data_IF_826421715228
#
_entry.id   IF_826421715228
#
_cell.length_a   1.000
_cell.length_b   1.000
_cell.length_c   1.000
_cell.angle_alpha   90.00
_cell.angle_beta   90.00
_cell.angle_gamma   90.00
#
_symmetry.space_group_name_H-M   'P 1'
#
loop_
_entity.id
_entity.type
_entity.pdbx_description
1 polymer ?
#
# COMPACT_ATOMS: atom_id res chain seq x y z
N UNK A 1 -17.28 3.63 -45.24
CA UNK A 1 -18.33 2.43 -45.19
C UNK A 1 -18.08 1.77 -44.42
N UNK A 2 -17.97 2.21 -43.40
CA UNK A 2 -18.82 2.91 -41.82
C UNK A 2 -20.55 2.11 -41.59
N UNK A 3 -20.12 1.60 -40.64
CA UNK A 3 -20.76 2.26 -39.47
C UNK A 3 -20.92 1.26 -38.20
N UNK A 4 -20.51 1.30 -36.88
CA UNK A 4 -20.60 0.89 -35.68
C UNK A 4 -22.74 1.17 -34.94
N UNK A 5 -22.96 0.45 -34.26
CA UNK A 5 -24.15 -0.03 -33.74
C UNK A 5 -23.72 1.00 -31.88
N UNK A 6 -23.90 2.35 -31.53
CA UNK A 6 -23.67 2.55 -30.05
C UNK A 6 -25.11 2.24 -29.22
N UNK A 7 -24.97 2.32 -28.26
CA UNK A 7 -26.37 2.08 -27.06
C UNK A 7 -27.56 2.99 -27.16
N UNK A 8 -28.49 2.14 -26.72
CA UNK A 8 -29.70 2.43 -26.67
C UNK A 8 -29.99 3.03 -24.80
N UNK A 9 -30.07 4.34 -25.02
CA UNK A 9 -30.73 5.46 -23.90
C UNK A 9 -32.06 5.16 -23.10
N UNK A 10 -32.45 5.26 -22.46
CA UNK A 10 -33.83 5.42 -21.89
C UNK A 10 -33.53 6.51 -21.18
N UNK A 11 -34.18 7.57 -21.00
CA UNK A 11 -34.49 8.91 -19.97
C UNK A 11 -35.56 8.67 -19.47
N UNK A 12 -35.99 8.75 -18.05
CA UNK A 12 -37.22 9.43 -17.62
C UNK A 12 -36.66 10.61 -17.04
N UNK A 13 -38.04 11.29 -16.56
CA UNK A 13 -37.92 13.18 -16.72
C UNK A 13 -39.68 13.44 -16.38
N UNK A 14 -39.51 14.54 -15.01
CA UNK A 14 -40.77 15.04 -14.78
C UNK A 14 -41.68 14.56 -13.81
N UNK A 15 -42.32 15.06 -13.23
CA UNK A 15 -42.25 16.30 -12.70
C UNK A 15 -42.40 17.15 -11.07
N UNK A 16 -41.94 18.13 -10.96
CA UNK A 16 -42.47 18.82 -9.55
C UNK A 16 -43.20 19.64 -9.31
N UNK A 17 -43.63 19.64 -8.11
CA UNK A 17 -44.64 20.51 -7.23
C UNK A 17 -44.33 21.65 -6.92
N UNK A 18 -44.58 23.08 -6.93
CA UNK A 18 -44.97 24.08 -6.06
C UNK A 18 -44.82 24.41 -4.61
N UNK A 19 -43.75 25.17 -3.34
CA UNK A 19 -44.17 26.53 -3.67
C UNK A 19 -45.38 26.71 -2.99
N UNK A 20 -44.91 27.74 -1.77
CA UNK A 20 -45.51 28.41 -1.16
C UNK A 20 -44.08 29.72 -0.58
N UNK A 21 -44.36 31.18 -0.16
CA UNK A 21 -43.72 31.72 0.37
C UNK A 21 -44.79 32.32 1.54
N UNK A 22 -44.00 32.87 2.59
CA UNK A 22 -44.62 34.04 3.78
C UNK A 22 -43.15 34.56 4.30
N UNK A 23 -43.86 36.14 4.38
CA UNK A 23 -42.67 36.77 4.97
C UNK A 23 -43.41 38.13 5.11
N UNK A 24 -43.49 38.49 6.98
CA UNK A 24 -43.55 39.57 6.82
C UNK A 24 -42.57 39.68 8.62
N UNK A 25 -41.94 40.63 9.11
CA UNK A 25 -41.99 42.10 10.08
C UNK A 25 -43.22 42.09 11.16
N UNK A 26 -42.70 42.50 12.51
CA UNK A 26 -41.59 43.25 12.85
C UNK A 26 -41.67 43.44 14.78
N UNK A 27 -41.11 43.93 15.62
CA UNK A 27 -39.89 44.93 15.71
C UNK A 27 -39.65 44.68 16.97
N UNK A 28 -38.02 45.00 17.78
CA UNK A 28 -37.79 45.93 18.84
C UNK A 28 -36.31 45.77 18.70
N UNK A 29 -35.61 46.77 19.34
CA UNK A 29 -35.07 47.53 20.15
C UNK A 29 -34.14 46.87 21.79
N UNK A 30 -33.39 47.35 21.85
CA UNK A 30 -32.54 48.31 21.91
C UNK A 30 -30.51 48.00 21.90
N UNK A 31 -29.87 48.67 21.61
CA UNK A 31 -30.02 49.87 22.83
C UNK A 31 -28.17 50.94 22.04
N UNK A 32 -27.68 52.12 22.92
CA UNK A 32 -26.76 53.09 22.57
C UNK A 32 -25.73 53.33 22.80
N UNK A 33 -25.21 53.47 21.71
CA UNK A 33 -23.69 54.63 22.19
C UNK A 33 -24.27 56.09 21.63
N UNK A 34 -23.38 56.95 21.49
CA UNK A 34 -23.14 58.07 20.45
C UNK A 34 -22.01 58.68 21.01
N UNK A 35 -21.35 60.25 20.27
CA UNK A 35 -20.93 60.39 19.38
C UNK A 35 -19.30 60.99 19.65
N UNK A 36 -18.91 61.44 18.22
CA UNK A 36 -18.38 62.85 18.46
C UNK A 36 -18.00 62.82 16.76
N UNK A 37 -17.53 64.51 16.62
CA UNK A 37 -16.84 65.19 15.38
C UNK A 37 -15.35 64.90 14.68
N UNK A 38 -15.39 65.07 13.43
CA UNK A 38 -15.26 66.46 13.08
C UNK A 38 -14.53 66.60 11.39
N UNK A 39 -14.97 67.80 10.84
CA UNK A 39 -14.85 68.07 9.70
C UNK A 39 -14.94 67.86 8.40
N UNK A 40 -15.05 68.52 7.66
CA UNK A 40 -15.46 68.35 6.14
C UNK A 40 -14.12 69.11 5.39
N UNK A 41 -13.34 68.49 4.40
CA UNK A 41 -12.58 68.78 3.98
C UNK A 41 -12.46 67.89 2.02
N UNK A 42 -12.97 68.85 1.55
CA UNK A 42 -12.56 68.33 -0.16
C UNK A 42 -11.25 69.20 -0.34
N UNK A 43 -10.21 68.26 -0.83
CA UNK A 43 -9.02 69.24 -1.69
C UNK A 43 -8.88 68.34 -2.95
N UNK A 44 -9.12 68.80 -3.94
CA UNK A 44 -8.88 68.15 -5.33
C UNK A 44 -7.63 68.16 -6.02
N UNK A 45 -7.26 67.02 -6.87
CA UNK A 45 -6.44 66.98 -7.63
C UNK A 45 -5.07 66.82 -7.38
N UNK A 46 -3.82 65.90 -7.65
CA UNK A 46 -3.93 64.82 -8.99
C UNK A 46 -3.29 63.16 -8.51
N UNK A 47 -3.30 62.66 -9.44
CA UNK A 47 -1.90 61.96 -9.51
C UNK A 47 -0.79 61.40 -8.68
N UNK A 48 0.00 60.52 -8.19
CA UNK A 48 -0.42 59.26 -8.83
C UNK A 48 -0.67 58.34 -7.85
N UNK A 49 -2.21 57.43 -7.88
CA UNK A 49 -2.83 56.34 -7.01
C UNK A 49 -2.53 55.10 -8.11
N UNK A 50 -1.76 54.45 -7.50
CA UNK A 50 -1.42 52.76 -9.01
C UNK A 50 -2.88 52.37 -8.55
N UNK A 51 -3.60 52.11 -9.60
CA UNK A 51 -4.51 51.17 -9.68
C UNK A 51 -4.65 49.80 -8.55
N UNK A 52 -5.29 49.70 -7.51
CA UNK A 52 -5.49 48.42 -6.40
C UNK A 52 -6.59 47.66 -7.43
N UNK A 53 -6.22 47.28 -8.77
CA UNK A 53 -6.73 46.36 -9.76
C UNK A 53 -6.72 45.19 -8.47
N UNK A 54 -8.25 45.04 -8.10
CA UNK A 54 -8.59 43.71 -6.95
C UNK A 54 -8.96 42.46 -7.79
N UNK A 55 -7.81 41.98 -8.35
CA UNK A 55 -8.11 40.65 -9.31
C UNK A 55 -9.08 39.50 -8.97
N UNK A 56 -10.26 39.67 -8.83
CA UNK A 56 -11.21 39.02 -8.90
C UNK A 56 -11.23 37.62 -9.96
N UNK A 57 -10.94 36.58 -9.32
CA UNK A 57 -10.43 35.29 -10.01
C UNK A 57 -11.76 35.09 -10.06
N UNK A 58 -12.88 35.31 -11.16
CA UNK A 58 -13.95 34.80 -11.34
C UNK A 58 -13.71 33.29 -11.85
N UNK A 59 -14.00 32.42 -11.18
CA UNK A 59 -13.88 30.82 -11.30
C UNK A 59 -14.06 29.73 -10.01
N UNK A 60 -14.79 28.87 -10.50
CA UNK A 60 -14.52 27.92 -9.86
C UNK A 60 -12.93 27.45 -8.88
N UNK A 61 -12.60 27.68 -7.80
CA UNK A 61 -11.20 26.90 -7.49
C UNK A 61 -11.08 26.00 -7.83
N UNK A 62 -9.70 25.59 -8.05
CA UNK A 62 -9.26 24.37 -8.95
C UNK A 62 -9.16 23.39 -7.69
N UNK A 63 -9.35 21.89 -8.27
CA UNK A 63 -9.38 20.84 -7.11
C UNK A 63 -7.92 20.69 -6.64
N UNK A 64 -8.07 19.71 -5.75
CA UNK A 64 -6.48 19.45 -5.20
C UNK A 64 -5.89 18.38 -5.92
N UNK A 65 -6.63 18.01 -6.94
CA UNK A 65 -5.79 16.89 -8.10
C UNK A 65 -5.80 17.96 -9.25
N UNK A 66 -5.94 19.15 -10.08
CA UNK A 66 -5.60 19.72 -10.23
C UNK A 66 -4.65 20.58 -9.92
N UNK A 67 -4.45 21.22 -8.84
CA UNK A 67 -3.44 21.63 -8.56
C UNK A 67 -1.99 20.62 -8.02
N UNK A 68 -2.09 19.59 -7.80
CA UNK A 68 -1.19 18.77 -7.72
C UNK A 68 -0.58 18.44 -9.49
N UNK A 69 -1.61 17.97 -10.49
CA UNK A 69 -1.05 17.68 -11.66
C UNK A 69 -0.61 19.37 -12.34
N UNK A 70 -0.79 20.34 -11.83
CA UNK A 70 -0.13 21.32 -12.26
C UNK A 70 1.23 21.55 -11.75
N UNK A 71 1.29 21.09 -10.58
CA UNK A 71 2.35 20.78 -9.64
C UNK A 71 3.82 19.90 -10.01
N UNK A 72 2.91 19.08 -10.90
CA UNK A 72 3.58 17.70 -11.23
C UNK A 72 4.11 18.22 -12.89
N UNK A 73 3.28 18.93 -13.50
CA UNK A 73 3.80 19.34 -14.43
C UNK A 73 5.29 20.65 -14.34
N UNK A 74 4.99 21.10 -13.71
CA UNK A 74 6.06 22.41 -13.27
C UNK A 74 7.40 21.49 -12.54
N UNK A 75 7.43 20.64 -11.74
CA UNK A 75 8.63 19.89 -11.65
C UNK A 75 8.93 18.73 -12.76
N UNK A 76 8.14 19.05 -13.86
CA UNK A 76 8.62 18.03 -14.84
C UNK A 76 8.84 15.96 -14.87
N UNK A 77 7.77 15.96 -13.73
CA UNK A 77 7.70 14.95 -13.38
C UNK A 77 7.07 14.57 -12.45
N UNK A 78 6.37 13.15 -12.18
CA UNK A 78 5.44 12.50 -11.38
C UNK A 78 5.99 13.40 -10.00
N UNK A 79 5.08 12.94 -8.69
CA UNK A 79 5.44 12.86 -7.27
C UNK A 79 6.07 11.48 -6.73
N UNK A 80 6.98 12.20 -6.51
CA UNK A 80 7.79 10.82 -5.76
C UNK A 80 7.72 11.63 -3.96
N UNK A 81 7.74 10.34 -3.09
CA UNK A 81 7.72 10.46 -1.41
C UNK A 81 8.74 11.64 -1.06
N UNK A 82 8.46 12.32 -0.46
CA UNK A 82 9.14 13.34 0.53
C UNK A 82 9.62 13.24 2.12
N UNK A 83 10.84 12.88 2.38
CA UNK A 83 11.56 12.09 3.24
C UNK A 83 12.49 13.22 4.19
N UNK A 84 11.94 13.47 5.72
CA UNK A 84 12.92 14.18 6.50
C UNK A 84 13.23 13.39 7.16
N UNK A 85 14.40 13.44 7.98
CA UNK A 85 15.02 12.73 8.84
C UNK A 85 14.63 13.53 10.69
N UNK A 86 13.84 12.65 11.78
CA UNK A 86 13.76 13.93 12.71
C UNK A 86 14.66 13.48 13.70
N UNK A 87 15.23 11.96 13.79
CA UNK A 87 15.82 11.58 14.70
C UNK A 87 17.21 10.66 14.47
N UNK A 88 18.13 10.97 14.39
CA UNK A 88 19.60 10.53 13.90
C UNK A 88 19.64 9.09 14.90
N UNK A 89 19.91 7.96 14.55
CA UNK A 89 20.23 7.25 15.54
C UNK A 89 21.36 7.48 16.49
N UNK A 90 21.54 7.11 18.00
CA UNK A 90 22.47 7.41 18.76
C UNK A 90 23.85 6.60 18.67
N UNK A 91 23.34 5.65 18.07
CA UNK A 91 24.99 5.09 17.85
C UNK A 91 24.96 4.87 15.64
N UNK A 92 26.49 4.72 15.48
CA UNK A 92 26.89 4.52 14.05
C UNK A 92 26.35 3.72 13.42
N UNK A 93 25.50 4.12 12.26
CA UNK A 93 24.34 3.26 11.31
C UNK A 93 24.96 2.18 10.52
N UNK A 94 25.70 0.88 11.46
CA UNK A 94 26.16 -0.04 11.10
C UNK A 94 25.44 -1.08 9.97
N UNK A 95 24.25 -1.12 10.02
CA UNK A 95 23.18 -1.93 8.88
C UNK A 95 22.07 -0.88 8.49
N UNK A 96 21.55 -0.74 7.59
CA UNK A 96 20.69 0.03 6.92
C UNK A 96 19.33 -0.93 6.02
N UNK A 97 18.03 -0.71 6.19
CA UNK A 97 17.16 -1.65 5.82
C UNK A 97 17.01 -1.89 4.18
N UNK A 98 17.14 -2.99 3.68
CA UNK A 98 17.43 -3.26 2.39
C UNK A 98 16.32 -4.21 1.70
N UNK A 99 16.30 -4.77 0.23
CA UNK A 99 15.25 -5.16 0.31
C UNK A 99 15.11 -6.30 0.74
N UNK A 100 14.27 -7.01 0.91
CA UNK A 100 13.24 -8.31 2.02
C UNK A 100 13.72 -8.65 2.67
N UNK A 101 14.89 -7.65 3.39
CA UNK A 101 14.83 -7.53 4.73
C UNK A 101 13.57 -7.81 6.25
N UNK A 102 13.46 -8.19 6.80
CA UNK A 102 12.45 -7.90 7.91
C UNK A 102 13.14 -6.81 8.72
N UNK A 103 11.46 -5.80 8.82
CA UNK A 103 11.63 -4.57 9.39
C UNK A 103 10.18 -4.59 10.39
N UNK A 104 10.67 -3.99 11.73
CA UNK A 104 9.77 -4.00 13.00
C UNK A 104 10.02 -2.05 13.07
N UNK A 105 9.04 -2.14 13.23
CA UNK A 105 8.95 -0.47 13.80
C UNK A 105 8.03 -0.04 14.47
N UNK A 106 7.36 1.02 14.91
CA UNK A 106 6.45 1.98 15.10
C UNK A 106 5.85 3.26 14.21
N UNK A 107 4.96 3.96 13.85
CA UNK A 107 4.49 4.72 13.04
C UNK A 107 3.40 5.40 13.32
N UNK A 108 3.03 6.50 13.09
CA UNK A 108 1.69 7.56 13.55
C UNK A 108 1.66 8.21 12.17
N UNK A 109 0.61 7.96 11.27
CA UNK A 109 -0.05 8.28 10.15
C UNK A 109 -1.15 9.12 10.68
N UNK A 110 -1.00 10.75 9.86
CA UNK A 110 -1.44 11.91 10.09
C UNK A 110 -1.89 12.08 8.26
N UNK A 111 -2.73 13.22 8.55
CA UNK A 111 -3.60 14.06 7.07
C UNK A 111 -2.16 15.29 7.04
N UNK A 112 -2.44 16.11 5.80
CA UNK A 112 -2.28 17.13 5.39
C UNK A 112 -2.38 18.05 6.73
N UNK A 113 -3.83 18.40 7.11
CA UNK A 113 -4.28 19.31 7.92
C UNK A 113 -3.73 18.53 9.74
N UNK A 114 -2.84 17.85 10.19
CA UNK A 114 -2.17 17.75 11.25
C UNK A 114 -3.14 16.43 11.86
N UNK A 115 -4.53 15.83 11.25
CA UNK A 115 -5.52 15.25 12.15
C UNK A 115 -4.82 13.37 11.55
N UNK A 116 -4.33 12.97 12.66
CA UNK A 116 -4.00 11.47 12.97
C UNK A 116 -5.03 10.86 12.38
N UNK A 117 -4.83 9.64 12.12
CA UNK A 117 -5.87 8.95 11.12
C UNK A 117 -5.43 7.34 12.06
N UNK A 118 -4.47 6.99 12.55
CA UNK A 118 -3.91 6.03 12.74
C UNK A 118 -2.46 6.05 13.55
N UNK A 119 -2.55 5.24 14.95
CA UNK A 119 -0.59 5.19 15.55
C UNK A 119 -0.63 3.69 15.82
N UNK A 120 0.84 3.36 15.71
CA UNK A 120 0.97 2.23 17.09
C UNK A 120 0.93 2.23 18.44
N UNK A 121 1.63 4.15 18.27
CA UNK A 121 2.18 4.43 19.44
C UNK A 121 1.05 4.63 21.00
N UNK A 122 -0.12 4.87 20.21
CA UNK A 122 -1.31 5.36 21.03
C UNK A 122 -2.17 4.59 21.66
N UNK A 123 -2.38 4.10 23.08
CA UNK A 123 -3.98 3.55 23.16
C UNK A 123 -4.84 4.13 23.43
N UNK A 124 -5.75 4.22 22.11
CA UNK A 124 -7.10 4.88 22.05
C UNK A 124 -7.71 4.37 22.85
N UNK A 125 -9.39 5.23 23.70
CA UNK A 125 -10.22 4.59 24.82
C UNK A 125 -11.20 3.78 24.10
N UNK A 126 -11.13 3.39 22.77
CA UNK A 126 -11.67 2.04 22.01
C UNK A 126 -11.18 0.49 22.49
N UNK A 127 -9.95 0.63 22.85
CA UNK A 127 -9.43 -0.56 23.42
C UNK A 127 -9.72 -0.57 24.93
N UNK A 128 -9.93 0.43 25.84
CA UNK A 128 -10.54 0.09 27.25
C UNK A 128 -12.44 -0.31 26.99
N UNK A 129 -13.19 0.13 25.94
CA UNK A 129 -14.19 -0.61 25.81
C UNK A 129 -14.51 -1.83 25.81
N UNK A 130 -13.56 -2.62 25.11
CA UNK A 130 -13.51 -3.93 24.68
C UNK A 130 -13.31 -4.61 26.02
N UNK A 131 -11.97 -3.60 26.97
CA UNK A 131 -11.92 -4.36 28.22
C UNK A 131 -13.11 -4.29 29.21
N UNK A 132 -13.82 -3.59 29.16
CA UNK A 132 -14.82 -3.76 30.18
C UNK A 132 -16.05 -3.94 29.73
N UNK A 133 -16.45 -4.84 28.11
CA UNK A 133 -17.39 -5.53 28.56
C UNK A 133 -17.01 -6.96 28.33
N UNK A 134 -16.07 -7.36 28.23
CA UNK A 134 -15.77 -8.83 28.53
C UNK A 134 -16.08 -9.40 26.81
N UNK A 135 -15.31 -8.97 25.95
CA UNK A 135 -15.64 -9.54 24.68
C UNK A 135 -14.97 -11.05 24.38
N UNK A 136 -15.13 -12.07 24.99
CA UNK A 136 -14.22 -12.99 25.73
C UNK A 136 -14.72 -14.50 24.74
N UNK A 137 -15.67 -14.09 23.70
CA UNK A 137 -16.31 -15.35 22.87
C UNK A 137 -15.83 -15.04 21.45
N UNK A 138 -15.22 -13.78 21.27
CA UNK A 138 -15.16 -13.05 20.14
C UNK A 138 -13.94 -13.43 19.67
N UNK A 139 -13.42 -14.76 18.95
CA UNK A 139 -12.08 -14.27 18.08
C UNK A 139 -11.65 -13.77 16.88
N UNK A 140 -11.89 -12.21 17.20
CA UNK A 140 -11.30 -11.13 16.21
C UNK A 140 -10.01 -11.33 16.05
N UNK A 141 -9.54 -11.48 14.60
CA UNK A 141 -7.90 -11.19 14.88
C UNK A 141 -7.63 -9.55 14.96
N UNK A 142 -7.35 -9.11 16.53
CA UNK A 142 -7.26 -7.61 16.35
C UNK A 142 -6.00 -7.59 15.64
N UNK A 143 -6.53 -6.93 14.33
CA UNK A 143 -5.22 -6.15 13.44
C UNK A 143 -5.02 -4.57 13.84
N UNK A 144 -4.01 -4.71 14.15
CA UNK A 144 -3.13 -3.85 15.03
C UNK A 144 -3.57 -3.37 16.61
N UNK A 145 -3.15 -4.49 17.54
CA UNK A 145 -3.33 -3.94 18.70
C UNK A 145 -2.22 -3.02 19.06
N UNK A 146 -3.10 -2.01 19.52
CA UNK A 146 -2.48 -0.57 20.48
C UNK A 146 -1.44 -0.66 21.07
N UNK A 147 -0.26 0.09 21.11
CA UNK A 147 1.23 -0.17 21.77
C UNK A 147 1.71 -1.53 21.10
N UNK A 148 1.51 -1.98 19.90
CA UNK A 148 2.32 -3.49 19.54
C UNK A 148 3.18 -3.08 18.45
N UNK A 149 4.36 -3.05 18.24
CA UNK A 149 5.18 -3.26 16.82
C UNK A 149 4.55 -3.47 15.55
N UNK A 150 4.92 -2.76 14.29
CA UNK A 150 4.52 -3.80 13.28
C UNK A 150 5.91 -4.65 12.30
N UNK A 151 5.88 -5.68 11.94
CA UNK A 151 7.20 -6.33 11.32
C UNK A 151 6.86 -6.65 10.14
N UNK A 152 7.07 -6.08 8.66
CA UNK A 152 6.84 -6.60 7.48
C UNK A 152 8.24 -6.71 6.97
N UNK A 153 8.15 -7.58 5.74
CA UNK A 153 9.26 -7.77 5.04
C UNK A 153 9.42 -6.57 3.94
N UNK A 154 10.51 -5.66 3.55
CA UNK A 154 10.22 -4.86 2.42
C UNK A 154 10.50 -5.30 1.36
N UNK A 155 9.78 -4.74 0.43
CA UNK A 155 9.55 -4.57 -1.29
C UNK A 155 9.10 -5.47 -1.57
N UNK A 156 8.00 -6.56 -0.78
CA UNK A 156 7.09 -8.03 -0.80
C UNK A 156 5.86 -7.71 -1.10
N UNK A 157 5.22 -6.28 -1.35
CA UNK A 157 4.19 -5.80 -1.60
C UNK A 157 2.90 -5.86 0.27
N UNK A 158 3.73 -5.68 1.18
CA UNK A 158 3.15 -6.04 2.50
C UNK A 158 2.52 -4.75 3.09
N UNK A 159 3.33 -3.49 2.84
CA UNK A 159 3.13 -1.96 2.65
C UNK A 159 2.52 -1.56 1.59
N UNK A 160 2.09 -0.33 1.59
CA UNK A 160 1.90 1.15 0.63
C UNK A 160 3.03 1.06 -0.56
N UNK A 161 3.15 1.33 -1.49
CA UNK A 161 4.86 1.50 -2.32
C UNK A 161 5.38 2.61 -1.55
N UNK A 162 4.41 3.95 -1.55
CA UNK A 162 5.36 5.21 -1.28
C UNK A 162 6.21 4.68 0.17
N UNK A 163 5.72 4.51 1.46
CA UNK A 163 5.70 3.98 2.58
C UNK A 163 7.07 2.81 2.61
N UNK A 164 7.04 1.74 1.68
CA UNK A 164 8.22 0.72 1.30
C UNK A 164 9.55 1.55 0.74
N UNK A 165 9.17 2.97 -0.27
CA UNK A 165 9.89 3.08 -0.61
C UNK A 165 10.67 3.92 0.55
N UNK A 166 10.07 4.95 1.43
CA UNK A 166 10.29 6.19 2.17
C UNK A 166 11.44 4.87 3.16
N UNK A 167 10.73 3.59 3.53
CA UNK A 167 11.98 2.44 4.32
C UNK A 167 12.86 2.18 3.82
N UNK A 168 13.39 2.21 2.62
CA UNK A 168 14.60 1.94 1.94
C UNK A 168 15.80 2.62 2.88
N UNK A 169 16.95 2.00 3.28
CA UNK A 169 17.48 2.84 3.49
C UNK A 169 17.45 3.42 5.32
N UNK A 170 16.99 3.21 6.42
CA UNK A 170 16.66 3.38 7.26
C UNK A 170 17.36 2.53 8.55
N UNK A 171 17.61 3.23 9.31
CA UNK A 171 18.48 2.92 10.66
C UNK A 171 17.92 2.09 11.30
N UNK A 172 17.98 0.96 12.37
CA UNK A 172 17.65 1.06 13.80
C UNK A 172 17.82 1.98 14.63
N UNK A 173 16.83 2.52 15.53
CA UNK A 173 16.52 3.88 16.34
C UNK A 173 16.18 5.03 16.02
N UNK A 174 16.33 5.19 14.26
CA UNK A 174 15.73 6.26 13.42
C UNK A 174 14.39 6.83 13.40
N UNK A 175 14.33 7.97 12.97
CA UNK A 175 12.64 8.37 13.18
C UNK A 175 12.60 9.41 12.42
N UNK A 176 11.90 9.22 11.13
CA UNK A 176 11.72 9.55 9.70
C UNK A 176 10.35 9.73 9.71
N UNK A 177 10.10 11.28 9.28
CA UNK A 177 8.80 11.86 8.66
C UNK A 177 9.08 10.98 7.01
N UNK A 178 7.67 10.73 6.49
CA UNK A 178 7.92 10.25 5.12
C UNK A 178 6.33 10.89 4.57
N UNK A 179 6.29 11.87 3.90
CA UNK A 179 5.24 12.24 3.09
C UNK A 179 5.02 11.32 1.99
N UNK A 180 3.92 10.81 1.51
CA UNK A 180 3.54 9.69 0.84
C UNK A 180 2.18 10.63 0.10
N UNK A 181 2.38 10.75 -1.69
CA UNK A 181 1.63 11.24 -2.29
C UNK A 181 0.30 10.15 -2.39
N UNK A 182 -1.03 10.77 -2.39
CA UNK A 182 -1.93 9.77 -2.69
C UNK A 182 -1.95 8.89 -3.86
N UNK A 183 -1.16 8.82 -4.85
CA UNK A 183 -0.69 8.51 -6.21
C UNK A 183 0.13 6.65 -5.64
N UNK A 184 0.80 6.81 -4.51
CA UNK A 184 2.01 6.24 -3.45
C UNK A 184 1.12 5.37 -2.56
N UNK A 185 -0.07 5.93 -1.99
CA UNK A 185 -0.52 5.13 -0.99
C UNK A 185 -1.55 4.20 -1.37
N UNK A 186 -2.59 4.44 -2.34
CA UNK A 186 -3.47 3.72 -3.09
C UNK A 186 -3.62 2.03 -2.53
N UNK A 187 -4.09 1.61 -2.61
CA UNK A 187 -4.19 0.16 -2.61
C UNK A 187 -5.62 -0.41 -2.88
N UNK A 188 -6.12 -1.38 -3.56
CA UNK A 188 -7.11 -1.92 -3.39
C UNK A 188 -8.18 -1.47 -2.51
N UNK A 189 -9.32 -1.26 -2.39
CA UNK A 189 -10.24 -1.10 -1.93
C UNK A 189 -10.79 -1.45 -0.58
N UNK A 190 -10.28 -1.18 0.75
CA UNK A 190 -10.68 -1.85 1.82
C UNK A 190 -11.31 -1.00 2.25
N UNK A 191 -12.28 -1.63 3.32
CA UNK A 191 -12.88 -0.73 4.47
C UNK A 191 -12.04 0.17 5.37
N UNK A 192 -10.80 0.26 5.37
CA UNK A 192 -9.98 1.30 6.51
C UNK A 192 -9.61 2.31 5.41
N UNK A 193 -9.73 2.20 4.40
CA UNK A 193 -9.50 3.26 3.11
C UNK A 193 -10.39 4.04 3.23
N UNK A 194 -11.55 3.59 3.69
CA UNK A 194 -13.44 4.49 3.15
C UNK A 194 -12.94 6.00 3.97
N UNK A 195 -12.57 6.09 5.09
CA UNK A 195 -12.54 7.45 6.17
C UNK A 195 -11.28 8.27 5.64
N UNK A 196 -10.32 8.45 4.53
CA UNK A 196 -9.53 8.87 3.86
C UNK A 196 -10.05 9.90 3.29
N UNK A 197 -10.08 11.36 2.69
CA UNK A 197 -10.07 12.13 1.67
C UNK A 197 -9.97 11.11 0.41
N UNK A 198 -10.83 11.30 -0.82
CA UNK A 198 -10.85 10.77 -2.31
C UNK A 198 -9.73 11.83 -3.28
N UNK A 199 -9.91 12.63 -2.80
CA UNK A 199 -9.51 14.11 -4.00
C UNK A 199 -7.83 13.72 -3.14
N UNK A 200 -6.85 14.39 -4.03
CA UNK A 200 -5.43 14.30 -3.98
C UNK A 200 -4.50 14.85 -2.65
N UNK A 201 -3.92 14.29 -1.78
CA UNK A 201 -3.15 15.20 -1.17
C UNK A 201 -2.05 13.98 -0.68
N UNK A 202 -1.31 14.17 0.47
CA UNK A 202 0.03 13.88 1.38
C UNK A 202 -0.61 13.34 2.18
N UNK A 203 -0.21 12.15 2.37
CA UNK A 203 -0.37 11.48 3.71
C UNK A 203 1.08 11.42 4.18
N UNK A 204 1.18 11.64 5.83
CA UNK A 204 2.41 11.93 6.45
C UNK A 204 2.64 11.28 7.60
N UNK A 205 3.37 10.55 7.72
CA UNK A 205 4.12 8.74 8.31
C UNK A 205 5.19 9.51 9.12
N UNK A 206 5.01 8.99 10.34
CA UNK A 206 6.39 9.62 11.53
C UNK A 206 6.46 7.74 11.80
N UNK A 207 7.65 7.54 11.17
CA UNK A 207 7.73 5.83 11.88
C UNK A 207 9.36 6.06 12.39
N UNK A 208 9.09 5.04 13.44
CA UNK A 208 9.97 5.00 13.85
C UNK A 208 10.58 3.48 14.26
N UNK A 209 12.09 3.06 13.50
CA UNK A 209 12.59 2.08 13.15
C UNK A 209 12.88 1.46 14.41
N UNK A 210 12.84 0.36 14.96
CA UNK A 210 12.67 -0.63 16.07
C UNK A 210 14.02 -1.86 15.78
N UNK A 211 13.86 -2.70 14.87
CA UNK A 211 14.72 -3.42 14.87
C UNK A 211 14.95 -3.72 13.08
N UNK A 212 15.68 -4.18 12.14
CA UNK A 212 16.05 -5.02 11.10
C UNK A 212 16.79 -6.24 11.15
N UNK A 213 15.84 -7.06 10.66
CA UNK A 213 16.19 -8.48 10.63
C UNK A 213 16.99 -8.86 9.00
N UNK A 214 17.60 -9.17 9.05
CA UNK A 214 18.55 -8.97 7.56
C UNK A 214 17.63 -10.18 7.06
N UNK A 215 17.33 -10.11 5.59
CA UNK A 215 16.99 -12.05 5.16
C UNK A 215 17.69 -12.71 4.55
N UNK A 216 17.23 -13.98 5.35
CA UNK A 216 18.04 -15.34 4.81
C UNK A 216 17.18 -16.25 4.61
N UNK A 217 17.63 -17.84 3.89
CA UNK A 217 16.76 -18.77 3.52
C UNK A 217 16.12 -19.40 5.18
N UNK A 218 17.28 -19.25 5.83
CA UNK A 218 16.29 -20.01 7.18
C UNK A 218 15.54 -18.92 7.70
N UNK A 219 15.48 -17.83 8.11
CA UNK A 219 14.68 -16.83 8.56
C UNK A 219 13.69 -16.77 7.50
N UNK A 220 13.63 -16.65 6.21
CA UNK A 220 12.64 -17.06 5.55
C UNK A 220 11.71 -18.25 6.09
N UNK A 221 12.18 -19.50 5.88
CA UNK A 221 11.49 -20.93 6.84
C UNK A 221 10.78 -20.48 7.98
N UNK A 222 11.83 -19.33 8.89
CA UNK A 222 11.25 -19.60 10.30
C UNK A 222 9.77 -18.45 10.30
N UNK A 223 9.65 -17.67 9.24
CA UNK A 223 8.52 -17.31 8.76
C UNK A 223 7.13 -17.44 8.13
N UNK A 224 7.42 -18.93 7.34
CA UNK A 224 6.57 -19.96 6.79
C UNK A 224 5.98 -20.96 8.32
N UNK A 225 7.23 -21.60 8.74
CA UNK A 225 7.05 -22.42 10.01
C UNK A 225 6.32 -21.92 11.16
N UNK A 226 4.94 -21.99 11.18
CA UNK A 226 4.30 -21.32 12.14
C UNK A 226 3.68 -21.65 13.35
N UNK A 227 3.97 -22.96 13.71
CA UNK A 227 4.02 -23.16 14.87
C UNK A 227 5.27 -23.99 15.48
N UNK A 228 6.34 -23.75 14.39
CA UNK A 228 7.63 -24.31 14.95
C UNK A 228 8.16 -25.62 14.58
N UNK A 229 7.55 -26.50 14.31
CA UNK A 229 7.83 -28.01 14.14
C UNK A 229 8.75 -28.00 13.25
N UNK A 230 9.45 -27.57 12.36
CA UNK A 230 10.71 -27.51 11.35
C UNK A 230 10.42 -27.97 9.92
N UNK A 231 8.94 -28.32 9.98
CA UNK A 231 8.55 -28.96 8.39
C UNK A 231 7.44 -27.74 7.80
N UNK A 232 6.94 -27.34 6.67
CA UNK A 232 6.26 -26.61 6.74
C UNK A 232 4.81 -27.47 5.85
N UNK A 233 3.24 -27.45 6.01
CA UNK A 233 2.24 -27.74 5.67
C UNK A 233 1.63 -27.32 4.90
N UNK A 234 0.29 -28.05 4.21
CA UNK A 234 -0.34 -27.19 3.13
C UNK A 234 -1.16 -26.35 4.22
N UNK A 235 -1.62 -26.77 5.35
CA UNK A 235 -2.74 -25.67 5.78
C UNK A 235 -1.87 -24.58 6.79
N UNK A 236 -0.46 -24.69 6.70
CA UNK A 236 -0.02 -23.26 7.23
C UNK A 236 0.39 -22.15 5.94
N UNK A 237 0.08 -22.47 4.66
CA UNK A 237 1.01 -22.20 3.71
C UNK A 237 -0.44 -21.35 2.99
N UNK A 238 -1.78 -22.05 3.48
CA UNK A 238 -3.07 -21.37 3.58
C UNK A 238 -3.15 -20.67 4.19
N UNK A 239 -2.75 -20.60 5.81
CA UNK A 239 -2.80 -19.97 6.83
C UNK A 239 -2.24 -18.51 6.82
N UNK A 240 -0.96 -18.73 6.11
CA UNK A 240 -0.49 -17.59 5.78
C UNK A 240 -0.81 -16.73 4.56
N UNK A 241 -1.30 -17.20 3.54
CA UNK A 241 -2.01 -16.49 2.70
C UNK A 241 -3.01 -15.68 2.75
N UNK A 242 -3.69 -16.32 3.98
CA UNK A 242 -5.11 -15.44 4.72
C UNK A 242 -5.03 -14.55 5.54
N UNK A 243 -3.29 -14.31 6.35
CA UNK A 243 -2.57 -13.44 7.04
C UNK A 243 -2.21 -12.36 6.06
N UNK A 244 -1.76 -12.80 4.75
CA UNK A 244 -1.25 -11.89 3.90
C UNK A 244 -2.00 -11.14 3.27
N UNK A 245 -3.41 -11.50 3.03
CA UNK A 245 -4.86 -10.88 2.59
C UNK A 245 -5.36 -9.94 3.95
N UNK A 246 -5.32 -10.39 4.99
CA UNK A 246 -6.31 -9.77 5.91
C UNK A 246 -5.65 -8.89 6.41
N UNK A 247 -4.11 -9.03 7.01
CA UNK A 247 -3.38 -7.65 7.45
C UNK A 247 -2.86 -7.02 6.61
N UNK A 248 -1.84 -7.46 5.40
CA UNK A 248 -1.40 -6.49 4.85
C UNK A 248 -2.02 -6.30 3.05
N UNK A 249 -3.59 -6.78 3.03
CA UNK A 249 -3.52 -6.10 1.87
C UNK A 249 -3.10 -6.99 0.82
N UNK A 250 -2.30 -8.26 1.07
CA UNK A 250 -1.54 -8.87 -0.29
C UNK A 250 -2.21 -10.26 -0.80
N UNK A 251 -2.55 -10.30 -1.94
CA UNK A 251 -3.63 -11.38 -2.28
C UNK A 251 -3.01 -11.86 -4.27
N UNK A 252 -3.41 -12.86 -4.50
CA UNK A 252 -2.66 -12.91 -5.71
C UNK A 252 -4.22 -13.52 -6.79
N UNK A 253 -5.38 -13.35 -5.95
CA UNK A 253 -6.64 -13.67 -6.15
C UNK A 253 -7.44 -12.89 -7.32
N UNK A 254 -6.65 -11.37 -7.92
CA UNK A 254 -6.53 -10.76 -9.06
C UNK A 254 -5.96 -11.27 -10.38
N UNK A 255 -5.67 -12.83 -10.05
CA UNK A 255 -5.22 -13.79 -10.64
C UNK A 255 -5.91 -14.66 -10.93
N UNK A 256 -7.19 -15.11 -10.28
CA UNK A 256 -8.03 -16.18 -10.60
C UNK A 256 -6.81 -17.26 -9.83
N UNK A 257 -5.73 -17.18 -8.99
CA UNK A 257 -5.25 -17.96 -7.88
C UNK A 257 -6.31 -18.24 -7.04
N UNK A 258 -6.48 -19.67 -6.85
CA UNK A 258 -6.93 -20.08 -4.85
C UNK A 258 -5.91 -20.16 -4.21
N UNK A 259 -6.52 -19.97 -2.73
CA UNK A 259 -5.65 -19.97 -1.68
C UNK A 259 -5.11 -21.61 -1.54
N UNK A 260 -6.01 -22.62 -2.17
CA UNK A 260 -5.28 -24.30 -1.69
C UNK A 260 -4.97 -24.77 -3.04
N UNK A 261 -4.88 -24.31 -4.05
CA UNK A 261 -4.46 -24.40 -5.31
C UNK A 261 -2.90 -23.88 -5.41
N UNK A 262 -2.02 -22.73 -5.26
CA UNK A 262 -1.56 -22.20 -4.98
C UNK A 262 -0.52 -22.45 -3.73
N UNK A 263 -1.26 -23.23 -2.36
CA UNK A 263 -0.26 -23.81 -1.13
C UNK A 263 -0.11 -25.39 -1.50
N UNK A 264 -0.67 -26.22 -2.84
CA UNK A 264 -0.54 -27.18 -2.76
C UNK A 264 0.41 -27.74 -3.66
N UNK A 265 0.64 -26.40 -5.11
CA UNK A 265 1.72 -26.19 -5.46
C UNK A 265 2.86 -25.60 -4.79
N UNK A 266 3.01 -24.60 -4.16
CA UNK A 266 4.04 -24.40 -3.19
C UNK A 266 4.95 -25.63 -2.28
N UNK A 267 3.60 -27.00 -1.72
CA UNK A 267 4.77 -27.72 -1.05
C UNK A 267 5.01 -28.54 -2.58
N UNK A 268 4.21 -28.91 -3.42
CA UNK A 268 5.03 -29.61 -4.21
C UNK A 268 6.22 -29.22 -5.60
N UNK A 269 6.58 -28.03 -5.08
CA UNK A 269 8.19 -27.02 -5.27
C UNK A 269 9.09 -27.35 -4.45
N UNK A 270 8.63 -27.66 -3.48
CA UNK A 270 9.68 -27.48 -2.32
C UNK A 270 10.13 -28.61 -1.38
N UNK A 271 9.23 -29.47 -2.00
CA UNK A 271 9.30 -31.09 -1.31
C UNK A 271 10.10 -31.83 -2.44
N UNK A 272 10.25 -31.73 -3.66
CA UNK A 272 10.92 -32.69 -4.52
C UNK A 272 10.90 -33.98 -5.40
N UNK A 273 9.72 -34.36 -3.76
CA UNK A 273 8.57 -35.62 -4.16
C UNK A 273 7.23 -35.81 -3.51
N UNK A 274 6.75 -36.41 -3.59
CA UNK A 274 4.96 -36.87 -3.50
C UNK A 274 4.67 -36.23 -1.87
N UNK A 275 5.50 -35.54 -1.26
CA UNK A 275 5.53 -35.76 0.12
C UNK A 275 4.64 -34.43 0.44
N UNK A 276 3.82 -34.45 2.17
CA UNK A 276 2.50 -33.90 1.71
C UNK A 276 3.51 -32.63 2.78
N UNK A 277 4.87 -32.54 2.98
CA UNK A 277 5.05 -31.48 3.95
C UNK A 277 6.75 -31.33 3.30
N UNK A 278 6.86 -30.19 3.64
CA UNK A 278 8.76 -29.69 2.93
C UNK A 278 9.43 -29.34 4.60
N UNK A 279 10.30 -30.25 4.54
CA UNK A 279 11.86 -29.90 5.34
C UNK A 279 12.30 -28.82 4.93
N UNK A 280 13.31 -27.70 6.15
CA UNK A 280 14.44 -27.10 6.33
C UNK A 280 14.76 -27.22 4.80
N UNK A 281 16.01 -28.32 5.34
CA UNK A 281 16.85 -28.58 4.24
C UNK A 281 16.98 -28.96 3.10
N UNK A 282 15.20 -29.60 2.35
CA UNK A 282 14.84 -29.04 1.06
C UNK A 282 14.68 -28.24 0.52
N UNK A 283 13.85 -27.16 1.73
CA UNK A 283 13.43 -25.43 1.32
C UNK A 283 14.57 -24.66 1.02
N UNK A 284 15.98 -25.27 1.70
CA UNK A 284 17.30 -24.55 1.89
C UNK A 284 18.31 -25.19 0.29
N UNK A 285 18.12 -26.36 0.62
CA UNK A 285 18.59 -26.78 -0.86
C UNK A 285 18.05 -26.12 -2.40
N UNK A 286 16.45 -26.52 -2.18
CA UNK A 286 15.72 -25.95 -3.77
C UNK A 286 16.24 -24.08 -3.65
N UNK A 287 15.91 -23.56 -2.36
CA UNK A 287 16.47 -21.91 -2.76
C UNK A 287 17.54 -21.98 -3.14
N UNK A 288 18.85 -22.17 -2.77
CA UNK A 288 19.80 -22.41 -2.82
C UNK A 288 20.21 -22.32 -4.59
N UNK A 289 19.57 -23.88 -5.30
CA UNK A 289 20.01 -23.96 -6.54
C UNK A 289 19.03 -23.06 -7.31
N UNK A 290 17.75 -22.67 -7.13
CA UNK A 290 17.12 -21.73 -7.77
C UNK A 290 18.03 -20.24 -7.77
N UNK A 291 18.32 -19.71 -6.85
CA UNK A 291 19.50 -18.66 -6.81
C UNK A 291 20.54 -18.87 -7.75
N UNK A 292 21.32 -20.11 -8.29
CA UNK A 292 22.19 -19.91 -8.69
C UNK A 292 21.78 -20.09 -10.44
N UNK A 293 20.95 -20.46 -10.52
CA UNK A 293 19.43 -20.41 -11.90
C UNK A 293 19.68 -19.16 -12.02
N UNK A 294 18.71 -18.41 -11.42
CA UNK A 294 18.74 -17.17 -11.58
C UNK A 294 19.73 -15.86 -11.60
N UNK A 295 21.16 -16.55 -11.06
CA UNK A 295 22.42 -15.74 -11.50
C UNK A 295 23.07 -15.78 -12.58
N UNK A 296 22.46 -17.11 -13.09
CA UNK A 296 23.14 -17.00 -14.82
C UNK A 296 22.65 -16.87 -15.51
N UNK A 297 20.60 -16.54 -15.81
CA UNK A 297 19.86 -15.90 -16.49
C UNK A 297 20.13 -14.53 -16.35
N UNK A 298 19.96 -13.76 -17.58
CA UNK A 298 19.29 -12.41 -17.60
C UNK A 298 17.84 -12.02 -17.14
N UNK A 299 17.48 -11.45 -15.91
CA UNK A 299 16.31 -10.84 -15.79
C UNK A 299 15.59 -10.27 -16.77
N UNK A 300 14.40 -10.21 -16.93
CA UNK A 300 13.53 -9.69 -18.02
C UNK A 300 13.47 -8.34 -16.98
N UNK A 301 13.14 -7.22 -18.25
CA UNK A 301 13.54 -5.83 -18.03
C UNK A 301 11.99 -5.43 -17.68
N UNK A 302 10.72 -6.28 -17.95
CA UNK A 302 9.15 -6.01 -17.79
C UNK A 302 8.78 -7.06 -16.50
N UNK A 303 9.84 -7.48 -15.87
CA UNK A 303 9.97 -8.09 -14.64
C UNK A 303 9.77 -7.94 -13.07
N UNK A 304 9.07 -8.10 -12.18
CA UNK A 304 9.64 -7.22 -11.00
C UNK A 304 10.49 -8.75 -10.25
N UNK A 305 11.23 -8.18 -9.69
CA UNK A 305 12.11 -8.99 -9.01
C UNK A 305 11.95 -10.10 -8.37
N UNK A 306 11.76 -11.09 -8.42
CA UNK A 306 11.45 -12.51 -7.40
C UNK A 306 11.20 -12.12 -5.76
N UNK A 307 10.35 -12.11 -5.71
CA UNK A 307 9.75 -11.99 -4.06
C UNK A 307 10.21 -13.45 -3.82
N UNK A 308 10.71 -13.33 -2.34
CA UNK A 308 11.07 -14.40 -1.42
C UNK A 308 10.11 -15.13 -0.68
N UNK A 309 9.31 -16.16 0.07
CA UNK A 309 8.77 -16.78 1.12
C UNK A 309 7.54 -16.90 -0.44
N UNK A 310 6.25 -16.37 -0.18
CA UNK A 310 5.39 -17.23 -1.24
C UNK A 310 5.48 -16.56 -2.64
N UNK A 311 5.92 -15.86 -2.38
CA UNK A 311 6.18 -14.98 -3.84
C UNK A 311 6.72 -15.94 -4.68
N UNK A 312 7.72 -16.64 -4.11
CA UNK A 312 9.16 -17.64 -5.00
C UNK A 312 8.91 -18.34 -6.40
N UNK A 313 7.20 -18.99 -6.28
CA UNK A 313 6.57 -19.75 -6.98
C UNK A 313 6.09 -19.28 -8.35
N UNK A 314 5.68 -17.85 -8.29
CA UNK A 314 5.57 -17.75 -9.51
C UNK A 314 6.43 -16.76 -10.98
N UNK A 315 7.70 -16.94 -10.58
CA UNK A 315 9.36 -17.11 -11.15
C UNK A 315 9.25 -18.56 -12.26
N UNK A 316 8.54 -18.55 -13.37
CA UNK A 316 8.67 -20.22 -13.74
C UNK A 316 9.76 -20.47 -14.49
N UNK A 317 10.37 -19.66 -14.89
CA UNK A 317 11.63 -19.61 -15.68
C UNK A 317 12.73 -19.48 -15.29
N UNK A 318 12.98 -19.44 -13.91
CA UNK A 318 14.02 -18.81 -12.46
C UNK A 318 14.73 -18.19 -13.00
N UNK A 319 14.60 -17.15 -13.71
CA UNK A 319 15.44 -16.04 -14.16
C UNK A 319 15.70 -14.68 -13.34
N UNK A 320 14.62 -14.87 -12.34
CA UNK A 320 14.79 -14.32 -11.29
C UNK A 320 14.12 -12.70 -10.87
N UNK A 321 13.16 -13.38 -11.95
CA UNK A 321 11.90 -12.02 -12.22
C UNK A 321 10.73 -12.41 -12.25
N UNK A 322 9.58 -11.71 -12.18
CA UNK A 322 8.24 -12.21 -12.31
C UNK A 322 7.84 -11.33 -12.97
N UNK A 323 6.93 -11.79 -14.27
CA UNK A 323 6.48 -10.83 -15.44
C UNK A 323 4.64 -10.90 -15.02
N UNK A 324 4.19 -10.07 -15.64
CA UNK A 324 2.52 -10.48 -15.91
C UNK A 324 2.22 -11.51 -16.38
N UNK A 325 2.99 -11.74 -17.57
CA UNK A 325 2.55 -13.09 -18.42
C UNK A 325 2.52 -13.97 -17.39
N UNK A 326 3.20 -14.24 -16.62
CA UNK A 326 3.81 -15.62 -15.76
C UNK A 326 2.57 -15.26 -14.60
N UNK A 327 2.49 -14.12 -13.97
CA UNK A 327 0.87 -14.01 -13.45
C UNK A 327 -0.19 -13.90 -13.89
N UNK A 328 -0.65 -14.07 -14.80
CA UNK A 328 -1.59 -14.31 -15.80
C UNK A 328 -1.70 -15.67 -15.44
N UNK A 329 -0.64 -16.63 -15.87
CA UNK A 329 -1.09 -17.74 -16.45
C UNK A 329 -0.97 -19.05 -14.82
N UNK A 330 -0.72 -18.48 -13.71
CA UNK A 330 -0.43 -19.47 -12.49
C UNK A 330 -1.49 -20.11 -12.37
N UNK A 331 -2.57 -19.34 -12.40
CA UNK A 331 -3.54 -19.94 -12.10
C UNK A 331 -4.11 -21.14 -13.13
N UNK A 332 -3.53 -21.43 -14.05
CA UNK A 332 -3.60 -22.88 -14.91
C UNK A 332 -2.51 -23.61 -14.28
N UNK A 333 -0.69 -22.93 -14.27
CA UNK A 333 0.18 -23.94 -13.78
C UNK A 333 0.11 -24.36 -12.66
N UNK A 334 -0.75 -23.90 -11.27
CA UNK A 334 -0.92 -24.53 -10.18
C UNK A 334 -2.41 -25.70 -9.83
N UNK A 335 -2.95 -25.44 -11.29
CA UNK A 335 -4.38 -26.76 -11.06
C UNK A 335 -3.57 -27.36 -11.81
N UNK A 336 -2.62 -27.39 -12.87
CA UNK A 336 -1.76 -29.00 -13.42
C UNK A 336 -0.74 -29.21 -12.20
N UNK A 337 -0.47 -28.84 -11.75
CA UNK A 337 0.21 -28.99 -10.48
C UNK A 337 1.80 -29.03 -10.85
N UNK A 338 2.26 -29.34 -9.99
CA UNK A 338 4.17 -28.92 -10.33
C UNK A 338 4.65 -30.22 -10.91
N UNK A 339 4.22 -31.10 -10.81
CA UNK A 339 4.80 -32.30 -11.61
C UNK A 339 4.38 -32.56 -12.84
N UNK A 340 3.30 -32.04 -13.68
CA UNK A 340 3.07 -31.59 -14.72
C UNK A 340 3.76 -30.12 -15.79
N UNK A 341 3.72 -29.49 -14.80
CA UNK A 341 4.82 -28.08 -15.55
C UNK A 341 6.31 -28.39 -15.58
N UNK A 342 6.39 -29.33 -14.34
CA UNK A 342 8.35 -29.65 -14.50
C UNK A 342 8.35 -31.12 -15.58
N UNK A 343 7.43 -31.88 -16.11
CA UNK A 343 7.69 -32.71 -17.09
C UNK A 343 6.98 -31.95 -18.38
N UNK A 344 6.26 -31.26 -18.27
CA UNK A 344 6.28 -30.27 -19.48
C UNK A 344 7.16 -29.41 -20.17
N UNK A 345 8.05 -28.88 -19.01
CA UNK A 345 9.14 -28.22 -19.88
C UNK A 345 10.65 -28.96 -19.57
N UNK A 346 10.99 -30.22 -18.96
CA UNK A 346 12.27 -30.74 -19.16
C UNK A 346 11.88 -31.79 -20.70
N UNK A 347 11.04 -31.74 -21.51
CA UNK A 347 10.72 -32.22 -22.65
C UNK A 347 11.74 -31.02 -24.05
N UNK A 348 11.23 -29.65 -23.06
CA UNK A 348 12.27 -28.56 -24.10
C UNK A 348 13.74 -28.47 -24.39
N UNK A 349 14.41 -29.03 -23.35
CA UNK A 349 15.87 -29.45 -23.32
C UNK A 349 16.37 -30.76 -24.46
N UNK A 350 15.25 -31.58 -24.72
CA UNK A 350 16.07 -32.56 -25.57
C UNK A 350 15.79 -32.33 -27.26
N UNK A 351 15.18 -31.26 -27.52
CA UNK A 351 15.20 -30.97 -28.88
C UNK A 351 16.17 -30.53 -29.44
N UNK A 352 17.08 -29.90 -29.01
CA UNK A 352 18.02 -28.43 -29.35
C UNK A 352 19.21 -29.65 -29.72
N UNK A 353 19.16 -30.73 -29.38
CA UNK A 353 20.47 -31.67 -29.79
C UNK A 353 20.19 -32.93 -30.89
N UNK A 354 19.24 -32.65 -32.01
CA UNK A 354 19.51 -33.32 -32.83
C UNK A 354 19.57 -32.73 -34.01
N UNK A 355 20.07 -31.62 -34.55
CA UNK A 355 20.82 -31.61 -35.73
C UNK A 355 22.28 -31.17 -36.73
#
# INVERSE_FOLDING_TARGET
MDKDPKPSWRRSIWQPAKVTLYSMILLNHFAYATPDSDSNKRVNSNEDSIPVIEIRAEGKPMTSAQIRALEEEAEGRPFDIKTKQLKMPPQACSKTAKRFDFVTFHYKGQLENGKTFQSTSVFTNFAIYCFHLRCLNLNFPFSYAEGQPVQIQLKTGMIIPGLDKGLTGMCEQEVKRIQVPWRLAQRRTSSKWKRLPKDEHWIIFEIEMLHIEPWTIEKQFQYLDADKNGLLSEEEIVKQIRVLREEYGKSWRGYNVDDREMAKYFIDYFADNSAKTVSKQQYESRMSADLKLASSKKAKASGNRREPGLGWIFDFDNDGSVTYDELSKASMIFKSGYAAFRDANSNVHTSDHEL
#
